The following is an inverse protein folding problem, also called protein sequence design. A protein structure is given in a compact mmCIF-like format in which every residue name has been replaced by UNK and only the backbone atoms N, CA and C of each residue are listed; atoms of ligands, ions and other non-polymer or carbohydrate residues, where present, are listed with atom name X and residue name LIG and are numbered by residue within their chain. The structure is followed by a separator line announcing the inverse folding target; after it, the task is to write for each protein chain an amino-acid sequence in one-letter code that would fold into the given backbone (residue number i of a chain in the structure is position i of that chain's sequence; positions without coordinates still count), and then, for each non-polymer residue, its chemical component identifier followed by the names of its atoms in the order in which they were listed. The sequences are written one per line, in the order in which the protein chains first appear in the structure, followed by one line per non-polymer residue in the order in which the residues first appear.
data_IF_590794485592
#
_entry.id   IF_590794485592
#
_cell.length_a   1.000
_cell.length_b   1.000
_cell.length_c   1.000
_cell.angle_alpha   90.00
_cell.angle_beta   90.00
_cell.angle_gamma   90.00
#
_symmetry.space_group_name_H-M   'P 1'
#
loop_
_entity.id
_entity.type
_entity.pdbx_description
1 polymer ?
#
# COMPACT_ATOMS: atom_id res chain seq x y z
N UNK A 1 21.38 -39.10 7.91
CA UNK A 1 20.37 -39.79 7.18
C UNK A 1 19.10 -38.81 6.33
N UNK A 2 19.44 -39.09 5.42
CA UNK A 2 19.21 -37.34 4.46
C UNK A 2 17.57 -38.52 4.28
N UNK A 3 16.76 -37.72 4.05
CA UNK A 3 15.35 -37.71 3.11
C UNK A 3 15.07 -37.81 2.22
N UNK A 4 15.04 -38.82 1.38
CA UNK A 4 14.45 -38.79 -0.11
C UNK A 4 13.32 -38.15 -0.21
N UNK A 5 13.14 -37.30 -1.61
CA UNK A 5 12.24 -36.60 -2.51
C UNK A 5 11.71 -37.43 -3.16
N UNK A 6 10.44 -37.90 -3.57
CA UNK A 6 9.52 -38.46 -4.56
C UNK A 6 9.18 -37.81 -5.26
N UNK A 7 9.53 -38.33 -6.65
CA UNK A 7 8.51 -37.47 -8.12
C UNK A 7 8.08 -38.94 -8.53
N UNK A 8 6.86 -38.75 -8.99
CA UNK A 8 5.91 -39.67 -9.87
C UNK A 8 6.11 -39.02 -11.18
N UNK A 9 6.61 -40.15 -12.14
CA UNK A 9 6.32 -39.62 -13.62
C UNK A 9 4.97 -40.66 -14.11
N UNK A 10 4.43 -39.76 -15.43
CA UNK A 10 3.03 -40.34 -15.94
C UNK A 10 3.05 -41.39 -16.62
N UNK A 11 2.66 -42.20 -16.94
CA UNK A 11 2.88 -43.26 -18.41
C UNK A 11 2.02 -43.51 -19.29
N UNK A 12 2.96 -43.41 -20.04
CA UNK A 12 2.35 -43.34 -21.95
C UNK A 12 2.07 -44.61 -22.12
N UNK A 13 0.92 -44.71 -23.20
CA UNK A 13 0.43 -46.28 -23.28
C UNK A 13 0.03 -45.98 -25.02
N UNK A 14 0.51 -47.08 -25.39
CA UNK A 14 0.57 -47.67 -27.12
C UNK A 14 -0.76 -47.48 -27.78
N UNK A 15 0.26 -47.14 -29.49
CA UNK A 15 -0.56 -47.36 -30.36
C UNK A 15 -1.38 -48.53 -31.10
N UNK A 16 -2.33 -48.54 -31.39
CA UNK A 16 -2.99 -49.86 -32.11
C UNK A 16 -3.82 -49.87 -33.60
N UNK A 17 -3.44 -50.04 -34.41
CA UNK A 17 -4.06 -49.53 -35.64
C UNK A 17 -4.08 -50.67 -37.18
N UNK A 18 -5.25 -51.47 -36.92
CA UNK A 18 -5.22 -52.26 -38.19
C UNK A 18 -7.10 -52.89 -38.17
N UNK A 19 -7.84 -53.88 -39.31
CA UNK A 19 -7.83 -52.97 -41.02
C UNK A 19 -9.32 -53.50 -41.00
N UNK A 20 -9.67 -53.57 -42.57
CA UNK A 20 -10.51 -54.11 -42.76
C UNK A 20 -11.36 -55.40 -42.44
N UNK A 21 -12.41 -55.77 -43.00
CA UNK A 21 -13.13 -56.99 -43.79
C UNK A 21 -14.57 -56.62 -43.51
N UNK A 22 -15.11 -56.09 -44.65
CA UNK A 22 -16.91 -56.95 -44.78
C UNK A 22 -17.16 -58.38 -44.78
N UNK A 23 -18.43 -59.18 -44.79
CA UNK A 23 -18.89 -59.16 -45.50
C UNK A 23 -20.21 -58.63 -45.97
N UNK A 24 -20.59 -58.94 -46.62
CA UNK A 24 -22.71 -58.43 -47.29
C UNK A 24 -23.40 -59.54 -46.65
N UNK A 25 -24.46 -58.79 -46.46
CA UNK A 25 -26.07 -59.38 -47.11
C UNK A 25 -26.99 -58.83 -46.00
N UNK A 26 -28.19 -58.30 -46.57
CA UNK A 26 -29.73 -58.62 -47.03
C UNK A 26 -30.06 -57.56 -45.82
N UNK A 27 -31.16 -56.62 -46.59
CA UNK A 27 -32.26 -56.23 -45.93
C UNK A 27 -33.17 -56.73 -45.90
N UNK A 28 -33.72 -56.18 -44.72
CA UNK A 28 -35.14 -55.84 -43.76
C UNK A 28 -35.52 -54.66 -43.33
N UNK A 29 -36.26 -53.89 -44.08
CA UNK A 29 -37.02 -52.68 -42.94
C UNK A 29 -37.72 -52.98 -41.92
N UNK A 30 -37.68 -52.63 -40.34
CA UNK A 30 -39.09 -52.39 -39.55
C UNK A 30 -39.49 -50.55 -39.43
N UNK A 31 -40.16 -50.59 -39.37
CA UNK A 31 -41.39 -49.29 -39.45
C UNK A 31 -40.94 -48.18 -38.38
N UNK A 32 -41.38 -47.42 -39.00
CA UNK A 32 -41.22 -45.62 -38.68
C UNK A 32 -41.66 -45.18 -37.25
N UNK A 33 -40.50 -45.08 -36.01
CA UNK A 33 -41.04 -44.28 -34.86
C UNK A 33 -40.76 -43.20 -34.90
N UNK A 34 -41.99 -42.19 -35.11
CA UNK A 34 -42.34 -40.97 -35.10
C UNK A 34 -41.82 -40.46 -33.70
N UNK A 35 -40.77 -39.45 -33.78
CA UNK A 35 -40.48 -38.57 -31.97
C UNK A 35 -41.23 -37.74 -32.59
N UNK A 36 -41.47 -37.48 -30.95
CA UNK A 36 -42.38 -35.66 -31.11
C UNK A 36 -41.59 -34.92 -30.84
N UNK A 37 -41.82 -33.94 -31.77
CA UNK A 37 -41.39 -32.13 -32.03
C UNK A 37 -41.22 -31.40 -30.28
N UNK A 38 -40.13 -32.03 -30.24
CA UNK A 38 -39.85 -30.98 -28.69
C UNK A 38 -39.58 -29.51 -29.15
N UNK A 39 -40.25 -28.80 -28.78
CA UNK A 39 -40.56 -27.46 -29.22
C UNK A 39 -39.01 -26.61 -28.82
N UNK A 40 -38.49 -25.76 -30.16
CA UNK A 40 -36.97 -25.70 -29.62
C UNK A 40 -36.90 -24.31 -29.08
N UNK A 41 -37.95 -23.44 -28.66
CA UNK A 41 -38.36 -22.57 -28.68
C UNK A 41 -37.51 -22.43 -26.97
N UNK A 42 -38.58 -23.27 -26.19
CA UNK A 42 -38.01 -23.32 -24.53
C UNK A 42 -36.71 -23.76 -23.99
N UNK A 43 -36.11 -24.84 -25.21
CA UNK A 43 -34.90 -25.21 -24.87
C UNK A 43 -33.40 -24.28 -24.89
N UNK A 44 -33.89 -23.17 -25.28
CA UNK A 44 -32.70 -22.13 -25.81
C UNK A 44 -32.47 -21.23 -24.73
N UNK A 45 -33.87 -20.89 -24.13
CA UNK A 45 -33.78 -19.51 -22.98
C UNK A 45 -33.45 -20.70 -21.99
N UNK A 46 -33.57 -21.77 -21.56
CA UNK A 46 -33.46 -22.35 -20.02
C UNK A 46 -31.83 -22.37 -20.07
N UNK A 47 -31.05 -22.81 -21.16
CA UNK A 47 -29.51 -22.95 -21.13
C UNK A 47 -28.81 -21.77 -20.97
N UNK A 48 -29.96 -20.77 -21.55
CA UNK A 48 -29.12 -18.69 -21.36
C UNK A 48 -29.26 -18.83 -20.05
N UNK A 49 -30.25 -18.71 -19.16
CA UNK A 49 -30.42 -18.40 -17.45
C UNK A 49 -29.42 -19.42 -16.94
N UNK A 50 -29.13 -20.74 -17.34
CA UNK A 50 -27.90 -21.50 -16.39
C UNK A 50 -26.75 -20.95 -16.22
N UNK A 51 -26.42 -20.41 -17.82
CA UNK A 51 -24.90 -19.97 -17.87
C UNK A 51 -24.72 -18.77 -17.35
N UNK A 52 -25.80 -17.94 -17.22
CA UNK A 52 -25.32 -16.35 -16.41
C UNK A 52 -25.53 -16.49 -15.10
N UNK A 53 -26.21 -17.49 -14.66
CA UNK A 53 -26.43 -18.17 -13.15
C UNK A 53 -24.82 -19.06 -12.76
N UNK A 54 -24.63 -19.42 -13.39
CA UNK A 54 -23.36 -20.08 -13.10
C UNK A 54 -22.00 -19.04 -13.54
N UNK A 55 -22.33 -18.03 -14.79
CA UNK A 55 -21.30 -17.09 -14.42
C UNK A 55 -21.57 -15.61 -13.13
N UNK A 56 -22.42 -15.79 -12.87
CA UNK A 56 -22.95 -14.22 -11.10
C UNK A 56 -22.20 -15.52 -10.51
N UNK A 57 -22.10 -16.57 -10.34
CA UNK A 57 -21.68 -17.26 -8.61
C UNK A 57 -19.95 -17.45 -8.99
N UNK A 58 -19.16 -16.70 -9.99
CA UNK A 58 -17.58 -16.97 -9.94
C UNK A 58 -17.40 -15.61 -9.20
N UNK A 59 -18.31 -14.53 -10.03
CA UNK A 59 -17.53 -13.36 -9.22
C UNK A 59 -18.00 -12.57 -7.61
N UNK A 60 -18.34 -13.56 -7.43
CA UNK A 60 -18.42 -13.17 -5.88
C UNK A 60 -17.73 -14.09 -4.61
N UNK A 61 -16.66 -15.24 -5.55
CA UNK A 61 -15.73 -15.57 -4.91
C UNK A 61 -14.24 -15.19 -5.21
N UNK A 62 -14.53 -13.87 -6.10
CA UNK A 62 -12.99 -13.51 -6.02
C UNK A 62 -12.93 -11.88 -5.68
N UNK A 63 -13.98 -11.58 -4.62
CA UNK A 63 -13.99 -10.07 -4.38
C UNK A 63 -12.98 -10.09 -2.85
N UNK A 64 -11.91 -9.31 -2.74
CA UNK A 64 -10.35 -9.42 -2.06
C UNK A 64 -11.13 -8.98 -0.79
N UNK A 65 -11.36 -10.10 0.12
CA UNK A 65 -11.27 -9.75 1.62
C UNK A 65 -10.73 -8.41 2.38
N UNK A 66 -11.55 -7.13 1.88
CA UNK A 66 -10.90 -5.65 2.60
C UNK A 66 -10.23 -6.15 4.14
N UNK A 67 -10.70 -6.78 5.03
CA UNK A 67 -10.37 -7.01 6.33
C UNK A 67 -9.17 -7.79 6.62
N UNK A 68 -9.07 -8.95 5.76
CA UNK A 68 -7.79 -9.51 5.43
C UNK A 68 -6.34 -8.42 5.21
N UNK A 69 -5.58 -8.44 5.90
CA UNK A 69 -4.21 -7.42 5.23
C UNK A 69 -3.70 -8.43 4.27
N UNK A 70 -3.09 -7.01 3.88
CA UNK A 70 -1.97 -7.47 2.20
C UNK A 70 -0.91 -8.19 2.68
N UNK A 71 -0.49 -9.26 2.30
CA UNK A 71 1.51 -9.47 2.59
C UNK A 71 2.41 -8.83 2.53
N UNK A 72 2.75 -8.70 3.60
CA UNK A 72 4.28 -7.56 3.41
C UNK A 72 5.80 -8.23 3.48
N UNK A 73 6.34 -8.32 2.45
CA UNK A 73 7.54 -8.41 2.44
C UNK A 73 8.96 -7.52 2.63
N UNK A 74 9.66 -7.66 3.47
CA UNK A 74 10.36 -6.42 3.84
C UNK A 74 11.48 -6.31 3.36
N UNK A 75 12.66 -5.73 2.80
CA UNK A 75 13.69 -5.73 1.91
C UNK A 75 14.63 -4.61 2.86
N UNK A 76 15.46 -4.99 3.03
CA UNK A 76 16.99 -4.00 3.32
C UNK A 76 18.13 -4.78 3.30
N UNK A 77 18.93 -3.11 2.94
CA UNK A 77 20.33 -3.11 2.48
C UNK A 77 20.71 -2.11 2.98
N UNK A 78 21.97 -2.08 2.80
CA UNK A 78 23.12 -1.60 3.65
C UNK A 78 24.86 -1.10 2.81
N UNK A 79 24.96 0.01 2.36
CA UNK A 79 25.93 0.05 1.58
C UNK A 79 26.71 1.00 2.30
N UNK A 80 27.99 0.17 2.49
CA UNK A 80 29.17 1.65 2.74
C UNK A 80 29.98 1.88 1.82
N UNK A 81 30.31 3.26 1.42
CA UNK A 81 31.32 3.58 0.18
C UNK A 81 32.60 2.76 -0.12
N UNK A 82 32.52 2.22 -1.60
CA UNK A 82 33.56 1.29 -1.83
C UNK A 82 35.30 1.86 -1.67
N UNK A 83 36.16 1.27 -0.90
CA UNK A 83 37.14 1.59 -0.95
C UNK A 83 37.72 2.54 0.81
N UNK A 84 36.83 2.44 1.04
CA UNK A 84 35.96 3.30 2.79
C UNK A 84 37.11 2.12 3.66
N UNK A 85 37.77 2.31 4.63
CA UNK A 85 37.91 2.00 5.92
C UNK A 85 38.11 2.01 6.95
N UNK A 86 37.55 3.21 7.14
CA UNK A 86 37.37 4.47 8.58
C UNK A 86 36.20 4.13 9.20
N UNK A 87 36.47 4.44 10.51
CA UNK A 87 35.04 4.31 11.44
C UNK A 87 33.76 5.19 11.10
N UNK A 88 34.18 6.40 9.90
CA UNK A 88 33.32 7.59 9.29
C UNK A 88 33.07 7.22 8.05
N UNK A 89 32.94 6.04 7.47
CA UNK A 89 32.62 5.89 5.93
C UNK A 89 31.51 6.30 5.49
N UNK A 90 31.26 6.75 4.76
CA UNK A 90 29.71 7.33 4.07
C UNK A 90 29.01 5.92 3.76
N UNK A 91 27.71 6.12 4.28
CA UNK A 91 26.70 5.03 4.10
C UNK A 91 25.47 4.94 3.73
N UNK A 92 24.55 4.28 2.79
CA UNK A 92 23.38 4.38 2.94
C UNK A 92 22.67 3.20 2.97
N UNK A 93 21.33 3.53 4.21
CA UNK A 93 20.67 2.22 4.55
C UNK A 93 19.53 2.72 3.74
N UNK A 94 18.70 1.30 3.47
CA UNK A 94 17.42 1.68 2.81
C UNK A 94 16.87 0.11 3.81
N UNK A 95 15.53 0.23 4.37
CA UNK A 95 14.64 -0.65 4.55
C UNK A 95 13.02 0.07 4.01
N UNK A 96 12.88 -0.79 3.23
CA UNK A 96 11.27 -0.84 2.36
C UNK A 96 10.69 -2.31 2.98
N UNK A 97 9.55 -1.91 2.14
CA UNK A 97 8.21 -2.86 2.20
C UNK A 97 7.89 -3.36 0.73
N UNK A 98 8.07 -4.56 0.28
CA UNK A 98 7.50 -4.94 -0.95
C UNK A 98 5.38 -5.36 -0.63
N UNK A 99 4.67 -5.07 -1.49
CA UNK A 99 3.05 -5.82 -1.86
C UNK A 99 3.71 -7.09 -2.84
N UNK A 100 3.65 -7.69 -2.64
CA UNK A 100 3.43 -9.29 -3.92
C UNK A 100 2.21 -9.10 -4.81
N UNK A 101 1.14 -8.91 -3.27
CA UNK A 101 -0.60 -9.12 -4.17
C UNK A 101 -1.21 -7.29 -4.76
N UNK A 102 -0.23 -6.86 -4.36
CA UNK A 102 -0.35 -5.54 -4.88
C UNK A 102 0.74 -4.45 -5.58
N UNK A 103 1.47 -4.49 -6.39
CA UNK A 103 2.65 -4.23 -7.06
C UNK A 103 2.26 -2.41 -7.68
N UNK A 104 1.05 -1.81 -7.83
CA UNK A 104 0.55 -0.47 -7.69
C UNK A 104 0.93 0.14 -6.35
N UNK A 105 1.03 -0.37 -5.33
CA UNK A 105 1.30 0.18 -4.25
C UNK A 105 2.31 0.26 -3.83
N UNK A 106 3.62 -1.10 -4.20
CA UNK A 106 4.84 -0.86 -4.13
C UNK A 106 5.54 0.01 -4.96
N UNK A 107 5.28 0.34 -6.29
CA UNK A 107 5.65 1.46 -7.43
C UNK A 107 5.32 2.88 -6.80
N UNK A 108 4.49 2.95 -5.69
CA UNK A 108 4.07 4.21 -5.27
C UNK A 108 4.86 4.48 -3.70
N UNK A 109 5.05 3.41 -3.34
CA UNK A 109 5.79 3.37 -2.15
C UNK A 109 7.73 3.81 -2.35
N UNK A 110 8.13 3.12 -3.59
CA UNK A 110 9.20 3.28 -4.03
C UNK A 110 9.27 4.48 -4.13
N UNK A 111 8.65 5.50 -5.38
CA UNK A 111 8.35 6.81 -5.63
C UNK A 111 8.33 7.73 -4.52
N UNK A 112 7.52 7.35 -3.75
CA UNK A 112 7.41 8.60 -2.63
C UNK A 112 8.50 8.60 -1.33
N UNK A 113 9.58 7.26 -1.50
CA UNK A 113 10.58 7.19 -0.51
C UNK A 113 11.61 7.86 -1.31
N UNK A 114 11.64 7.61 -2.83
CA UNK A 114 12.87 8.55 -3.43
C UNK A 114 12.33 10.07 -3.85
N UNK A 115 11.47 10.46 -2.93
CA UNK A 115 10.74 12.24 -3.56
C UNK A 115 11.53 12.83 -1.72
N UNK A 116 11.73 11.68 -0.98
CA UNK A 116 12.13 12.29 0.86
C UNK A 116 13.66 12.65 0.34
N UNK A 117 14.55 12.10 -0.89
CA UNK A 117 15.64 12.11 -1.22
C UNK A 117 16.04 13.50 -2.07
N UNK A 118 15.00 14.41 -2.34
CA UNK A 118 15.37 15.79 -3.04
C UNK A 118 14.55 16.75 -2.02
N UNK A 119 15.45 17.90 -2.13
CA UNK A 119 15.14 19.15 -1.12
C UNK A 119 14.13 19.84 -1.70
N UNK A 120 13.85 19.98 -2.87
CA UNK A 120 12.77 20.74 -4.15
C UNK A 120 12.02 19.64 -4.29
N UNK A 121 10.27 19.63 -4.30
CA UNK A 121 9.26 18.78 -5.29
C UNK A 121 9.65 19.10 -6.67
N UNK A 122 10.39 20.06 -7.30
CA UNK A 122 10.44 20.35 -8.74
C UNK A 122 11.68 19.47 -9.33
N UNK A 123 12.52 19.13 -8.42
CA UNK A 123 13.57 18.23 -8.78
C UNK A 123 13.05 17.03 -9.11
N UNK A 124 13.33 16.38 -10.06
CA UNK A 124 12.98 15.04 -10.30
C UNK A 124 13.65 13.69 -9.20
N UNK A 125 13.18 13.03 -8.27
CA UNK A 125 13.68 12.49 -7.66
C UNK A 125 14.53 10.98 -8.78
N UNK A 126 15.41 10.44 -7.95
CA UNK A 126 16.25 9.11 -9.13
C UNK A 126 15.07 8.13 -9.31
N UNK A 127 15.68 7.69 -10.13
CA UNK A 127 14.77 6.63 -11.10
C UNK A 127 14.31 5.41 -10.07
N UNK A 128 15.50 4.84 -9.43
CA UNK A 128 15.57 3.89 -8.49
C UNK A 128 16.21 3.73 -6.89
N UNK A 129 16.16 2.99 -6.02
CA UNK A 129 17.11 3.05 -5.20
C UNK A 129 18.36 3.12 -5.46
N UNK A 130 18.15 1.87 -5.91
CA UNK A 130 20.03 1.54 -6.44
C UNK A 130 20.44 2.25 -7.41
N UNK A 131 19.62 3.34 -8.24
CA UNK A 131 20.32 4.63 -8.69
C UNK A 131 20.52 5.28 -7.44
N UNK A 132 19.16 5.67 -6.68
CA UNK A 132 19.86 6.81 -5.42
C UNK A 132 21.14 6.16 -4.44
N UNK A 133 21.58 5.20 -4.46
CA UNK A 133 22.44 4.48 -3.47
C UNK A 133 24.38 4.45 -4.64
N UNK A 134 23.96 4.19 -5.75
CA UNK A 134 25.00 4.51 -6.40
C UNK A 134 25.60 6.21 -6.37
N UNK A 135 24.39 7.05 -6.63
CA UNK A 135 24.48 8.70 -6.63
C UNK A 135 25.09 8.70 -5.35
N UNK A 136 24.63 8.73 -4.68
CA UNK A 136 24.94 8.96 -3.25
C UNK A 136 26.18 8.53 -2.40
N UNK A 137 26.33 7.00 -2.71
CA UNK A 137 28.07 6.96 -2.55
C UNK A 137 29.05 7.45 -3.45
N UNK A 138 28.58 8.28 -4.70
CA UNK A 138 29.50 8.76 -5.42
C UNK A 138 30.31 9.65 -4.86
N UNK A 139 29.01 10.69 -4.44
CA UNK A 139 29.21 12.07 -4.23
C UNK A 139 29.73 12.29 -2.29
N UNK A 140 29.01 11.39 -1.59
CA UNK A 140 29.90 11.46 -0.43
C UNK A 140 30.68 11.60 -0.12
N UNK A 141 31.19 12.39 1.11
CA UNK A 141 32.68 12.47 1.79
C UNK A 141 32.30 12.64 3.03
N UNK A 142 33.47 12.29 4.01
CA UNK A 142 33.40 12.31 5.28
C UNK A 142 32.68 11.07 6.06
N UNK A 143 32.04 10.96 7.00
CA UNK A 143 31.12 10.71 7.82
C UNK A 143 29.48 10.86 7.12
N UNK A 144 29.07 11.33 5.97
CA UNK A 144 27.98 11.41 5.11
C UNK A 144 27.29 10.17 5.56
N UNK A 145 25.63 9.96 6.05
CA UNK A 145 25.53 8.95 6.00
C UNK A 145 23.44 9.18 5.38
N UNK A 146 23.07 8.40 4.99
CA UNK A 146 21.74 8.47 4.19
C UNK A 146 20.88 7.43 4.99
N UNK A 147 19.76 7.34 5.12
CA UNK A 147 18.68 6.63 5.68
C UNK A 147 17.19 6.44 4.96
N UNK A 148 16.75 5.91 4.80
CA UNK A 148 15.32 5.97 4.09
C UNK A 148 14.33 4.06 4.35
N UNK A 149 13.54 4.82 4.98
CA UNK A 149 12.45 3.89 5.29
C UNK A 149 11.31 3.67 4.83
N UNK A 150 10.73 2.84 4.57
CA UNK A 150 9.10 2.86 4.50
C UNK A 150 8.92 1.37 5.26
N UNK A 151 7.40 1.73 6.35
CA UNK A 151 6.97 0.44 7.11
C UNK A 151 5.04 0.73 7.00
N UNK A 152 5.02 -0.75 6.88
CA UNK A 152 3.78 -0.42 7.12
C UNK A 152 3.06 -0.26 8.56
N UNK A 153 2.83 0.86 8.68
CA UNK A 153 2.08 1.22 10.07
C UNK A 153 0.80 0.50 10.63
N UNK A 154 0.15 0.64 9.94
CA UNK A 154 -1.37 -0.36 10.10
C UNK A 154 -2.12 -0.58 8.41
N UNK A 155 -3.25 -1.67 8.81
CA UNK A 155 -3.60 -2.32 8.26
C UNK A 155 -5.29 -2.38 8.57
N UNK A 156 -6.44 -1.52 7.82
CA UNK A 156 -7.47 -2.15 8.82
C UNK A 156 -8.66 -1.60 7.25
N UNK A 157 -9.94 -2.40 7.22
CA UNK A 157 -11.32 -1.77 6.60
C UNK A 157 -10.64 -1.13 4.99
N UNK A 158 -9.48 -2.73 4.48
CA UNK A 158 -9.08 -2.09 3.27
C UNK A 158 -8.34 -0.79 3.47
N UNK A 159 -7.74 -0.44 3.92
CA UNK A 159 -6.90 0.65 4.06
C UNK A 159 -5.46 0.41 4.48
N UNK A 160 -4.35 1.02 3.83
CA UNK A 160 -3.35 0.32 4.27
C UNK A 160 -2.42 1.45 4.21
N UNK A 161 -2.01 1.59 5.42
CA UNK A 161 -1.29 3.25 5.96
C UNK A 161 0.12 3.01 5.70
N UNK A 162 0.91 3.47 5.03
CA UNK A 162 2.36 3.52 5.27
C UNK A 162 3.03 4.72 6.09
N UNK A 163 4.34 4.06 6.75
CA UNK A 163 4.47 5.50 6.98
C UNK A 163 6.39 5.32 6.70
N UNK A 164 6.56 6.77 5.96
CA UNK A 164 7.68 6.79 4.93
C UNK A 164 9.06 7.53 6.05
N UNK A 165 10.09 7.42 6.42
CA UNK A 165 10.91 8.02 6.69
C UNK A 165 12.35 8.23 5.89
N UNK A 166 12.67 9.74 5.93
CA UNK A 166 14.34 9.88 5.73
C UNK A 166 15.15 10.31 6.90
N UNK A 167 16.47 10.20 6.74
CA UNK A 167 17.54 10.76 7.57
C UNK A 167 18.90 10.81 6.78
N UNK A 168 19.29 12.11 6.51
CA UNK A 168 20.41 12.70 5.96
C UNK A 168 21.12 13.47 6.70
N UNK A 169 22.56 12.64 7.50
CA UNK A 169 23.20 13.59 7.61
C UNK A 169 24.27 14.25 6.33
N UNK A 170 24.63 15.52 6.16
CA UNK A 170 25.97 15.98 5.43
C UNK A 170 27.07 16.35 6.02
N UNK A 171 27.12 15.84 7.30
CA UNK A 171 28.22 16.52 7.70
C UNK A 171 27.96 17.61 9.00
N UNK A 172 27.27 18.52 8.42
CA UNK A 172 26.26 19.05 9.39
C UNK A 172 26.23 18.99 10.81
N UNK A 173 25.82 20.33 11.88
CA UNK A 173 25.32 19.62 13.11
C UNK A 173 24.46 19.02 13.84
N UNK A 174 23.91 18.70 13.05
CA UNK A 174 22.74 17.43 12.99
C UNK A 174 21.94 17.09 11.57
N UNK A 175 21.53 15.52 11.42
CA UNK A 175 21.02 15.36 9.91
C UNK A 175 19.75 16.54 9.86
N UNK A 176 18.74 15.98 8.32
CA UNK A 176 17.45 15.95 8.41
C UNK A 176 16.38 15.26 8.21
N UNK A 177 15.60 15.06 8.76
CA UNK A 177 14.57 14.14 8.73
C UNK A 177 13.78 14.01 7.79
N UNK A 178 13.19 13.60 7.51
CA UNK A 178 12.28 13.65 6.51
C UNK A 178 11.07 12.78 6.51
N UNK A 179 9.37 12.84 6.24
CA UNK A 179 8.66 12.04 6.73
C UNK A 179 7.58 12.02 5.71
N UNK A 180 6.68 10.97 5.21
CA UNK A 180 5.45 10.94 4.66
C UNK A 180 4.71 9.77 5.33
N UNK A 181 3.07 9.88 4.77
CA UNK A 181 2.53 8.99 4.70
C UNK A 181 1.94 8.77 3.56
N UNK A 182 1.30 7.17 3.26
CA UNK A 182 0.92 7.12 2.36
C UNK A 182 -0.60 6.37 2.75
N UNK A 183 -2.10 7.02 2.41
CA UNK A 183 -3.14 6.23 2.85
C UNK A 183 -3.36 5.31 1.73
N UNK A 184 -3.62 3.96 1.39
CA UNK A 184 -3.72 3.77 0.33
C UNK A 184 -4.98 3.06 0.35
N UNK A 185 -6.77 3.02 -0.34
CA UNK A 185 -7.31 2.51 -0.11
C UNK A 185 -7.25 1.19 -1.40
N UNK A 186 -7.50 0.01 -0.95
CA UNK A 186 -7.41 -1.35 -1.70
C UNK A 186 -8.57 -1.23 -2.35
N UNK A 187 -10.01 -0.56 -2.07
CA UNK A 187 -10.90 -0.69 -2.62
C UNK A 187 -11.56 0.48 -3.51
N UNK A 188 -10.83 1.67 -3.60
CA UNK A 188 -10.32 2.62 -4.68
C UNK A 188 -9.24 2.17 -5.79
N UNK A 189 -8.32 1.29 -5.13
CA UNK A 189 -7.08 1.21 -5.39
C UNK A 189 -6.19 2.59 -5.96
N UNK A 190 -6.08 3.40 -5.06
CA UNK A 190 -5.52 4.68 -4.63
C UNK A 190 -4.91 5.17 -3.46
N UNK A 191 -3.81 6.18 -3.43
CA UNK A 191 -3.57 6.65 -2.26
C UNK A 191 -4.84 7.95 -2.35
N UNK A 192 -5.43 8.20 -0.82
CA UNK A 192 -6.02 9.37 -0.29
C UNK A 192 -5.61 10.33 -0.30
N UNK A 193 -5.87 11.30 -0.90
CA UNK A 193 -5.28 13.11 -0.61
C UNK A 193 -6.39 13.54 0.64
N UNK A 194 -5.85 14.32 1.04
CA UNK A 194 -7.09 15.09 2.32
C UNK A 194 -8.12 15.46 1.43
N UNK A 195 -8.57 16.13 0.02
CA UNK A 195 -9.93 15.96 -1.19
C UNK A 195 -10.78 14.37 -1.02
N UNK A 196 -10.21 13.66 -1.08
CA UNK A 196 -10.48 11.95 -1.17
C UNK A 196 -11.02 11.72 0.39
N UNK A 197 -10.33 11.97 1.56
CA UNK A 197 -10.64 12.04 2.64
C UNK A 197 -12.09 12.82 3.39
N UNK A 198 -12.02 14.20 3.01
CA UNK A 198 -12.87 14.75 3.66
C UNK A 198 -13.97 15.25 2.81
N UNK A 199 -14.86 15.92 3.07
CA UNK A 199 -16.57 16.40 2.64
C UNK A 199 -16.73 17.05 1.72
N UNK A 200 -16.82 17.18 0.35
CA UNK A 200 -16.93 18.59 -0.02
C UNK A 200 -17.12 19.96 0.63
N UNK A 201 -16.63 21.23 0.79
CA UNK A 201 -16.54 21.95 1.91
C UNK A 201 -16.62 21.73 3.30
N UNK A 202 -15.83 20.82 3.98
CA UNK A 202 -15.75 20.63 4.85
C UNK A 202 -14.11 20.73 5.53
N UNK A 203 -13.15 21.38 4.21
CA UNK A 203 -11.88 21.27 4.88
C UNK A 203 -11.24 22.10 6.08
N UNK A 204 -12.64 23.30 5.92
CA UNK A 204 -12.07 24.58 7.45
C UNK A 204 -12.26 23.74 8.53
N UNK A 205 -13.25 22.82 8.74
CA UNK A 205 -13.93 21.96 10.05
C UNK A 205 -13.53 21.44 10.39
N UNK A 206 -12.13 20.46 9.25
CA UNK A 206 -10.72 19.29 9.67
C UNK A 206 -9.81 20.35 10.46
N UNK A 207 -9.37 21.41 9.52
CA UNK A 207 -8.44 22.15 10.26
C UNK A 207 -8.83 22.48 11.73
N UNK A 208 -10.21 23.26 12.16
CA UNK A 208 -10.12 23.48 13.38
C UNK A 208 -10.12 22.27 14.11
N UNK A 209 -10.76 20.94 13.74
CA UNK A 209 -10.47 20.32 14.97
C UNK A 209 -9.06 19.86 14.75
N UNK A 210 -8.21 19.59 13.81
CA UNK A 210 -6.92 20.05 13.84
C UNK A 210 -6.11 20.87 14.88
N UNK A 211 -6.34 22.15 14.93
CA UNK A 211 -6.11 23.34 15.58
C UNK A 211 -6.36 22.83 17.22
N UNK A 212 -7.77 22.13 17.11
CA UNK A 212 -8.43 21.99 18.39
C UNK A 212 -7.00 20.77 19.26
N UNK A 213 -7.14 20.09 18.10
CA UNK A 213 -5.99 18.77 18.82
C UNK A 213 -4.25 19.44 19.11
N UNK A 214 -3.47 20.47 18.36
CA UNK A 214 -2.69 21.05 18.42
C UNK A 214 -3.08 21.43 20.27
N UNK A 215 -4.20 22.68 20.46
CA UNK A 215 -3.75 22.94 21.50
C UNK A 215 -4.22 22.06 23.10
N UNK A 216 -5.20 20.95 22.69
CA UNK A 216 -4.44 19.82 23.46
C UNK A 216 -3.54 19.00 23.97
N UNK A 217 -2.67 19.11 22.72
CA UNK A 217 -0.75 18.89 23.21
C UNK A 217 -0.07 19.70 23.29
N UNK A 218 -0.40 20.98 23.33
CA UNK A 218 0.25 22.01 24.15
C UNK A 218 -0.06 22.39 25.68
N UNK A 219 -1.41 21.66 25.92
CA UNK A 219 -1.66 21.28 27.25
C UNK A 219 -1.02 19.89 27.89
N UNK A 220 -0.85 18.86 27.36
CA UNK A 220 -0.33 17.85 27.62
C UNK A 220 0.87 17.36 27.58
N UNK A 221 1.46 18.27 26.71
CA UNK A 221 2.96 19.07 27.32
C UNK A 221 3.47 19.75 28.14
N UNK A 222 2.80 20.86 28.42
CA UNK A 222 3.20 21.82 29.05
C UNK A 222 3.14 23.20 28.63
N UNK A 223 3.34 23.24 27.22
CA UNK A 223 4.32 23.92 26.55
C UNK A 223 2.89 25.49 26.76
N UNK A 224 1.64 25.04 26.92
CA UNK A 224 0.53 25.97 26.67
C UNK A 224 0.87 27.01 27.90
N UNK A 225 1.98 26.75 29.21
CA UNK A 225 2.04 27.51 30.02
C UNK A 225 3.39 28.52 29.58
N UNK A 226 4.22 28.07 28.82
CA UNK A 226 5.40 28.99 27.98
C UNK A 226 4.50 29.56 26.88
N UNK A 227 4.19 31.32 26.91
CA UNK A 227 3.71 32.20 26.00
C UNK A 227 4.48 32.29 24.88
N UNK A 228 5.78 32.55 25.09
CA UNK A 228 7.04 32.60 24.06
C UNK A 228 6.81 31.50 23.03
N UNK A 229 6.92 29.89 23.88
CA UNK A 229 6.78 28.76 22.75
C UNK A 229 5.32 28.94 22.33
N UNK A 230 4.71 29.01 22.28
CA UNK A 230 3.02 29.00 21.81
C UNK A 230 3.09 30.47 20.39
N UNK A 231 3.46 31.62 21.06
CA UNK A 231 3.85 32.43 19.93
C UNK A 231 4.99 32.41 19.05
N UNK A 232 5.92 31.79 19.26
CA UNK A 232 7.26 31.07 18.37
C UNK A 232 6.54 29.52 17.61
N UNK A 233 5.37 29.14 18.28
CA UNK A 233 5.30 27.86 17.35
C UNK A 233 3.78 27.56 17.56
N UNK A 234 2.99 28.53 16.54
CA UNK A 234 1.71 28.45 16.39
C UNK A 234 1.45 26.93 15.36
N UNK A 235 0.04 27.27 15.54
CA UNK A 235 -0.89 25.93 14.55
C UNK A 235 -0.38 26.52 13.29
N UNK A 236 0.01 24.77 12.80
CA UNK A 236 0.26 25.02 10.63
C UNK A 236 -0.50 23.96 10.53
N UNK A 237 -0.97 23.77 9.15
CA UNK A 237 -1.24 22.77 8.44
C UNK A 237 0.18 21.80 8.12
N UNK A 238 -1.01 20.35 7.94
CA UNK A 238 0.55 19.31 7.35
C UNK A 238 -0.22 18.43 6.41
N UNK A 239 0.57 18.03 4.96
CA UNK A 239 0.26 17.75 4.35
C UNK A 239 0.34 15.82 4.70
N UNK A 240 1.05 15.56 6.02
CA UNK A 240 1.21 13.92 6.53
C UNK A 240 0.35 13.56 7.52
N UNK A 241 -0.88 13.26 6.87
CA UNK A 241 -2.12 12.62 7.49
C UNK A 241 -2.14 11.14 7.13
N UNK A 242 -2.66 10.50 8.02
CA UNK A 242 -2.94 9.01 8.82
C UNK A 242 -3.63 8.85 9.07
N UNK A 243 -4.61 8.21 8.51
CA UNK A 243 -6.17 7.21 8.91
C UNK A 243 -5.88 5.99 9.19
N UNK A 244 -5.04 6.41 10.76
CA UNK A 244 -5.08 4.96 11.41
C UNK A 244 -6.62 4.29 12.43
N UNK A 245 -6.35 3.70 12.84
CA UNK A 245 -7.86 2.57 13.71
C UNK A 245 -8.24 3.32 14.32
N UNK A 246 -7.43 4.25 15.33
CA UNK A 246 -7.47 4.86 16.69
C UNK A 246 -7.96 6.21 16.34
N UNK A 247 -7.28 6.76 15.99
CA UNK A 247 -8.02 7.86 15.68
C UNK A 247 -6.93 8.70 13.99
N UNK A 248 -7.65 9.94 13.71
CA UNK A 248 -7.11 10.35 12.46
C UNK A 248 -5.52 11.02 13.29
N UNK A 249 -4.49 10.63 12.36
CA UNK A 249 -3.25 11.29 13.35
C UNK A 249 -2.61 12.16 12.03
N UNK A 250 -2.08 13.17 12.60
CA UNK A 250 -1.40 14.52 11.84
C UNK A 250 -0.09 14.71 12.23
N UNK A 251 0.88 14.69 11.34
CA UNK A 251 2.53 14.48 11.98
C UNK A 251 3.23 15.53 11.07
N UNK A 252 3.84 16.36 12.16
CA UNK A 252 4.67 17.50 11.87
C UNK A 252 6.22 16.93 11.84
N UNK A 253 6.74 18.07 10.23
CA UNK A 253 8.28 17.51 10.44
C UNK A 253 8.78 18.50 11.83
N UNK A 254 10.04 18.02 11.76
CA UNK A 254 10.98 19.19 13.13
C UNK A 254 11.01 20.39 12.40
N UNK A 255 10.69 20.82 13.53
CA UNK A 255 10.85 22.51 13.52
C UNK A 255 9.51 23.27 12.39
N UNK A 256 8.40 22.72 12.61
CA UNK A 256 6.75 22.98 11.84
C UNK A 256 6.71 24.02 13.06
N UNK A 257 6.11 23.14 14.74
CA UNK A 257 5.43 23.76 15.55
C UNK A 257 5.96 23.38 16.77
N UNK A 258 7.53 22.80 16.68
CA UNK A 258 8.23 22.73 17.77
C UNK A 258 9.77 22.41 17.39
N UNK A 259 10.39 22.86 18.56
CA UNK A 259 12.02 22.67 17.89
C UNK A 259 12.80 21.47 17.56
N UNK A 260 13.43 21.18 16.82
CA UNK A 260 14.16 19.97 16.84
C UNK A 260 14.43 19.00 17.47
N UNK A 261 14.45 19.58 18.66
CA UNK A 261 14.58 18.73 20.39
C UNK A 261 13.70 18.01 20.44
N UNK A 262 12.18 18.25 20.49
CA UNK A 262 11.02 17.75 20.56
C UNK A 262 10.79 16.64 19.44
N UNK A 263 11.51 16.52 18.20
CA UNK A 263 11.26 15.46 16.98
C UNK A 263 10.59 15.93 16.40
N UNK A 264 9.61 14.80 15.56
CA UNK A 264 8.32 15.11 14.72
C UNK A 264 7.04 14.79 16.00
N UNK A 265 6.59 15.91 15.80
CA UNK A 265 5.21 15.77 16.95
C UNK A 265 4.16 15.30 16.16
N UNK A 266 3.21 14.58 16.87
CA UNK A 266 2.22 13.52 15.91
C UNK A 266 0.71 14.28 17.20
N UNK A 267 0.19 15.12 16.47
CA UNK A 267 -1.47 15.26 16.51
C UNK A 267 -2.49 14.09 16.13
N UNK A 268 -3.38 13.80 17.48
CA UNK A 268 -4.24 12.90 17.38
C UNK A 268 -5.97 13.48 17.22
N UNK A 269 -6.77 13.69 16.11
CA UNK A 269 -7.58 13.92 16.23
C UNK A 269 -8.77 12.48 16.41
N UNK A 270 -9.35 12.30 17.61
CA UNK A 270 -10.29 11.41 17.78
C UNK A 270 -12.01 11.17 16.39
N UNK A 271 -11.90 9.97 15.37
CA UNK A 271 -12.62 10.26 15.20
C UNK A 271 -14.49 10.91 15.03
N UNK A 272 -15.04 10.38 16.63
CA UNK A 272 -16.13 11.22 16.94
C UNK A 272 -15.90 12.93 16.57
N UNK A 273 -14.87 13.64 16.64
CA UNK A 273 -14.61 14.85 16.60
C UNK A 273 -14.39 15.20 14.56
N UNK A 274 -14.83 14.56 14.38
CA UNK A 274 -14.51 14.40 12.58
C UNK A 274 -16.05 13.92 11.82
N UNK A 275 -17.04 13.64 12.65
CA UNK A 275 -18.31 13.05 12.60
C UNK A 275 -19.01 14.42 11.89
N UNK A 276 -19.93 13.83 10.49
CA UNK A 276 -19.90 15.68 9.53
C UNK A 276 -18.83 15.78 8.38
N UNK A 277 -17.78 15.79 8.46
CA UNK A 277 -16.63 16.04 8.46
C UNK A 277 -15.82 15.26 7.45
N UNK A 278 -15.15 14.25 8.00
CA UNK A 278 -14.69 12.91 7.23
C UNK A 278 -16.18 12.49 6.53
N UNK A 279 -15.58 11.52 5.57
CA UNK A 279 -16.05 10.69 4.73
C UNK A 279 -16.60 9.66 5.66
N UNK A 280 -17.71 9.09 5.63
CA UNK A 280 -18.21 7.89 6.60
C UNK A 280 -17.72 6.70 6.20
N UNK A 281 -17.39 6.46 4.99
CA UNK A 281 -16.55 5.34 4.67
C UNK A 281 -15.46 5.13 4.73
N UNK A 282 -14.46 5.73 5.29
CA UNK A 282 -13.19 5.98 6.03
C UNK A 282 -13.22 5.72 7.75
N UNK A 283 -14.22 6.05 8.00
CA UNK A 283 -14.52 5.53 9.50
C UNK A 283 -14.02 4.09 9.67
N UNK A 284 -13.40 3.86 10.55
CA UNK A 284 -12.67 2.74 11.03
C UNK A 284 -13.91 1.70 11.65
N UNK A 285 -14.04 0.36 10.95
CA UNK A 285 -14.72 -0.69 11.17
C UNK A 285 -14.94 -1.27 12.57
N UNK A 286 -15.67 -0.38 13.47
CA UNK A 286 -15.61 -0.82 14.77
C UNK A 286 -16.65 -2.00 15.05
N UNK A 287 -16.13 -3.30 14.99
CA UNK A 287 -17.10 -4.38 14.75
C UNK A 287 -18.51 -4.39 15.32
#
# INVERSE_FOLDING_TARGET
MPRKTILIRPVANRTGRLQSNQPAYRTTRPPLLTLPRINMSLLRITSLACLALLLGACQSLFTPNMRTPLPVQRDASELIKPGCTTADCPLVNIDTVHFPDEPKLDAIVQKTLLQLTVADSSTPPPASIKAYQEQFLSRAQGRNSSYLQAKVREQHDGIVVVELSSYLDAGGAHGNPGRAFINYSRQQQKVLTLADMVIPGKEQEFWQKAELAHQGWLVSSKMIEDASFVQTWPFKRTPHIALTYGALILKYPVETIAPYSMGHIELKIPYPQLNGILKPELFPGRG
#
